data_IF_663256801140
#
_entry.id   IF_663256801140
#
_cell.length_a   1.000
_cell.length_b   1.000
_cell.length_c   1.000
_cell.angle_alpha   90.00
_cell.angle_beta   90.00
_cell.angle_gamma   90.00
#
_symmetry.space_group_name_H-M   'P 1'
#
loop_
_entity.id
_entity.type
_entity.pdbx_description
1 polymer ?
#
# COMPACT_ATOMS: atom_id res chain seq x y z
N UNK A 1 -10.41 -28.47 -10.70
CA UNK A 1 -9.08 -27.76 -10.04
C UNK A 1 -9.30 -26.83 -8.47
N UNK A 2 -8.93 -27.50 -7.71
CA UNK A 2 -9.22 -26.97 -6.73
C UNK A 2 -8.45 -25.99 -6.25
N UNK A 3 -8.96 -24.68 -5.03
CA UNK A 3 -8.37 -23.58 -4.37
C UNK A 3 -6.97 -24.29 -4.10
N UNK A 4 -6.62 -25.39 -3.53
CA UNK A 4 -5.26 -26.05 -2.76
C UNK A 4 -4.41 -26.25 -3.95
N UNK A 5 -5.28 -26.62 -4.89
CA UNK A 5 -4.09 -26.88 -6.13
C UNK A 5 -3.63 -25.51 -6.59
N UNK A 6 -4.09 -24.56 -7.18
CA UNK A 6 -4.35 -23.15 -7.30
C UNK A 6 -2.98 -22.13 -6.78
N UNK A 7 -3.39 -22.37 -5.47
CA UNK A 7 -2.42 -21.84 -4.36
C UNK A 7 -0.90 -22.53 -4.67
N UNK A 8 -0.56 -24.06 -4.76
CA UNK A 8 0.45 -24.75 -5.15
C UNK A 8 1.49 -24.51 -6.37
N UNK A 9 0.21 -23.93 -7.36
CA UNK A 9 0.41 -23.44 -8.75
C UNK A 9 1.49 -22.20 -8.75
N UNK A 10 0.64 -21.30 -8.00
CA UNK A 10 0.88 -19.75 -7.86
C UNK A 10 2.21 -19.83 -6.90
N UNK A 11 2.30 -20.65 -5.86
CA UNK A 11 3.76 -20.92 -5.48
C UNK A 11 4.53 -21.45 -6.02
N UNK A 12 4.52 -22.42 -6.96
CA UNK A 12 5.53 -22.86 -8.09
C UNK A 12 6.25 -22.20 -9.02
N UNK A 13 4.89 -20.99 -9.61
CA UNK A 13 5.25 -19.64 -10.68
C UNK A 13 6.10 -18.74 -10.03
N UNK A 14 6.03 -18.61 -8.63
CA UNK A 14 7.37 -17.64 -8.26
C UNK A 14 8.68 -18.23 -8.07
N UNK A 15 8.66 -19.35 -8.21
CA UNK A 15 10.17 -19.80 -8.56
C UNK A 15 10.59 -20.27 -9.79
N UNK A 16 10.04 -20.14 -10.66
CA UNK A 16 10.08 -20.32 -12.09
C UNK A 16 10.56 -19.28 -12.57
N UNK A 17 10.17 -17.94 -11.87
CA UNK A 17 10.77 -16.53 -12.72
C UNK A 17 12.12 -15.98 -13.12
N UNK A 18 12.52 -16.22 -13.97
CA UNK A 18 13.67 -15.36 -13.93
C UNK A 18 13.84 -14.21 -14.04
N UNK A 19 15.12 -13.60 -13.77
CA UNK A 19 15.00 -12.22 -12.88
C UNK A 19 14.79 -11.19 -14.61
N UNK A 20 15.23 -12.35 -15.64
CA UNK A 20 14.92 -11.29 -16.84
C UNK A 20 13.12 -11.26 -17.69
N UNK A 21 12.67 -12.63 -17.17
CA UNK A 21 11.15 -12.15 -16.76
C UNK A 21 10.72 -11.30 -15.96
N UNK A 22 10.94 -11.08 -14.71
CA UNK A 22 10.60 -10.10 -13.66
C UNK A 22 10.98 -8.77 -14.47
N UNK A 23 12.29 -8.43 -15.11
CA UNK A 23 12.83 -7.22 -15.80
C UNK A 23 11.55 -6.95 -17.00
N UNK A 24 11.75 -7.64 -17.55
CA UNK A 24 10.14 -7.46 -18.72
C UNK A 24 8.97 -7.27 -18.53
N UNK A 25 8.62 -7.81 -17.41
CA UNK A 25 7.28 -7.58 -16.66
C UNK A 25 7.17 -5.97 -16.29
N UNK A 26 8.04 -5.26 -15.17
CA UNK A 26 8.50 -3.85 -15.12
C UNK A 26 8.80 -3.27 -16.53
N UNK A 27 9.28 -3.80 -17.30
CA UNK A 27 9.20 -2.73 -18.98
C UNK A 27 8.25 -3.02 -19.03
N UNK A 28 7.33 -3.51 -19.51
CA UNK A 28 6.02 -3.76 -20.11
C UNK A 28 5.01 -3.03 -19.22
N UNK A 29 5.37 -2.71 -17.92
CA UNK A 29 4.72 -2.15 -16.83
C UNK A 29 4.81 -0.38 -16.52
N UNK A 30 5.60 0.07 -17.22
CA UNK A 30 6.13 1.54 -17.46
C UNK A 30 7.02 1.75 -16.48
N UNK A 31 7.29 0.97 -15.49
CA UNK A 31 8.36 1.18 -14.52
C UNK A 31 9.99 1.02 -14.70
N UNK A 32 10.21 0.55 -15.78
CA UNK A 32 11.54 1.37 -16.36
C UNK A 32 11.28 2.03 -17.00
N UNK A 33 11.45 3.11 -16.69
CA UNK A 33 12.04 4.53 -17.78
C UNK A 33 13.22 4.49 -18.65
N UNK A 34 13.07 4.51 -19.50
CA UNK A 34 14.06 5.19 -20.58
C UNK A 34 13.59 6.47 -20.59
N UNK A 35 14.74 7.60 -20.35
CA UNK A 35 14.78 8.77 -19.86
C UNK A 35 14.22 9.48 -20.75
N UNK A 36 13.27 8.82 -21.47
CA UNK A 36 12.03 10.02 -21.78
C UNK A 36 10.83 10.15 -21.07
N UNK A 37 10.81 11.07 -20.15
CA UNK A 37 9.60 10.92 -19.56
C UNK A 37 8.61 11.36 -20.69
N UNK A 38 7.39 10.76 -20.30
CA UNK A 38 6.09 11.30 -21.15
C UNK A 38 5.90 11.77 -19.91
N UNK A 39 5.06 12.72 -20.24
CA UNK A 39 4.11 13.50 -19.04
C UNK A 39 3.08 12.62 -18.31
N UNK A 40 2.94 12.06 -17.45
CA UNK A 40 2.26 12.04 -16.21
C UNK A 40 1.11 12.11 -16.86
N UNK A 41 -0.17 11.84 -17.81
CA UNK A 41 -1.49 11.99 -18.04
C UNK A 41 -1.82 11.52 -16.21
N UNK A 42 -2.18 13.41 -15.81
CA UNK A 42 -3.49 13.20 -14.91
C UNK A 42 -4.40 12.31 -15.13
N UNK A 43 -5.02 11.34 -14.69
CA UNK A 43 -5.74 10.30 -14.85
C UNK A 43 -7.16 11.21 -15.51
N UNK A 44 -7.90 11.90 -16.06
CA UNK A 44 -9.09 12.86 -15.98
C UNK A 44 -9.88 11.82 -15.53
N UNK A 45 -10.71 11.91 -14.36
CA UNK A 45 -11.67 11.60 -13.48
C UNK A 45 -12.86 11.65 -14.37
N UNK A 46 -13.04 10.97 -15.06
CA UNK A 46 -14.59 11.12 -16.00
C UNK A 46 -15.67 11.24 -15.29
N UNK A 47 -16.14 12.15 -15.77
CA UNK A 47 -17.95 12.22 -14.71
C UNK A 47 -18.61 10.92 -14.46
N UNK A 48 -18.61 9.86 -15.36
CA UNK A 48 -19.05 8.45 -14.55
C UNK A 48 -18.44 8.04 -13.71
N UNK A 49 -17.26 8.76 -13.17
CA UNK A 49 -16.53 7.90 -11.74
C UNK A 49 -17.10 8.59 -11.18
N UNK A 50 -17.48 9.79 -10.95
CA UNK A 50 -17.69 10.97 -10.12
C UNK A 50 -19.44 10.55 -9.64
N UNK A 51 -19.72 9.88 -10.81
CA UNK A 51 -21.12 9.49 -10.45
C UNK A 51 -21.40 7.98 -9.54
N UNK A 52 -20.40 6.88 -9.68
CA UNK A 52 -20.37 6.22 -8.78
C UNK A 52 -20.29 5.88 -7.48
N UNK A 53 -18.87 6.86 -6.86
CA UNK A 53 -18.28 7.86 -6.12
C UNK A 53 -19.55 8.24 -5.23
N UNK A 54 -20.16 9.14 -6.24
CA UNK A 54 -21.20 9.90 -5.38
C UNK A 54 -22.52 8.79 -4.75
N UNK A 55 -23.11 7.66 -5.77
CA UNK A 55 -24.10 6.41 -5.33
C UNK A 55 -23.41 6.02 -3.47
N UNK A 56 -21.89 5.28 -4.39
CA UNK A 56 -21.61 4.96 -2.95
C UNK A 56 -21.47 5.54 -1.41
N UNK A 57 -21.05 6.84 -1.67
CA UNK A 57 -21.33 7.87 -0.81
C UNK A 57 -22.52 7.98 -0.10
N UNK A 58 -23.88 7.86 -0.53
CA UNK A 58 -24.73 8.06 -0.27
C UNK A 58 -25.22 6.77 0.31
N UNK A 59 -24.85 5.71 0.34
CA UNK A 59 -25.18 4.32 0.63
C UNK A 59 -24.59 4.15 2.36
N UNK A 60 -23.11 4.59 1.95
CA UNK A 60 -22.41 5.12 3.32
C UNK A 60 -23.03 5.94 4.26
N UNK A 61 -23.34 7.17 4.31
CA UNK A 61 -24.33 7.75 4.59
C UNK A 61 -25.33 7.48 5.26
N UNK A 62 -26.27 6.94 4.70
CA UNK A 62 -27.26 6.19 5.27
C UNK A 62 -26.82 5.08 6.51
N UNK A 63 -25.80 3.84 6.38
CA UNK A 63 -25.49 3.60 7.33
C UNK A 63 -24.36 4.43 8.60
N UNK A 64 -24.05 4.68 8.06
CA UNK A 64 -23.10 5.47 9.16
C UNK A 64 -23.53 6.73 9.81
N UNK A 65 -25.01 7.32 9.40
CA UNK A 65 -25.86 8.41 9.74
C UNK A 65 -24.83 9.46 9.90
N UNK A 66 -24.32 9.56 8.67
CA UNK A 66 -24.15 10.84 8.55
C UNK A 66 -24.98 11.93 7.76
N UNK A 67 -24.90 13.44 8.28
CA UNK A 67 -26.23 14.57 7.69
C UNK A 67 -26.47 14.35 6.24
N UNK A 68 -27.18 14.54 6.03
CA UNK A 68 -27.81 14.77 4.73
C UNK A 68 -27.82 15.75 3.42
N UNK A 69 -26.75 16.97 4.66
CA UNK A 69 -26.90 17.79 4.14
C UNK A 69 -25.05 17.94 3.74
N UNK A 70 -24.53 16.87 4.10
CA UNK A 70 -23.11 16.99 3.68
C UNK A 70 -22.57 16.18 2.41
N UNK A 71 -22.14 17.33 1.52
CA UNK A 71 -21.76 16.55 0.21
C UNK A 71 -20.34 15.96 0.27
N UNK A 72 -20.36 14.96 -0.72
CA UNK A 72 -19.18 13.97 -1.23
C UNK A 72 -17.93 14.74 -0.97
N UNK A 73 -17.96 15.85 -2.14
CA UNK A 73 -16.97 16.86 -2.20
C UNK A 73 -16.46 17.47 -0.54
N UNK A 74 -17.35 17.70 0.18
CA UNK A 74 -17.64 18.29 1.39
C UNK A 74 -16.51 16.93 1.98
N UNK A 75 -17.32 15.84 2.20
CA UNK A 75 -16.41 14.81 2.69
C UNK A 75 -15.24 14.41 2.33
N UNK A 76 -14.90 14.38 0.95
CA UNK A 76 -13.90 14.16 0.83
C UNK A 76 -12.59 15.12 1.16
N UNK A 77 -12.75 16.69 0.95
CA UNK A 77 -12.04 17.61 1.25
C UNK A 77 -12.03 18.12 3.15
N UNK A 78 -13.02 17.34 3.47
CA UNK A 78 -12.57 17.46 5.69
C UNK A 78 -11.23 17.45 5.89
N UNK A 79 -10.30 16.33 5.91
CA UNK A 79 -8.75 16.19 6.04
C UNK A 79 -7.92 16.76 5.00
N UNK A 80 -7.99 17.71 3.77
CA UNK A 80 -7.04 17.95 2.96
C UNK A 80 -6.01 18.65 3.48
N UNK A 81 -6.41 19.42 4.69
CA UNK A 81 -5.42 20.50 5.46
C UNK A 81 -5.01 19.49 7.07
N UNK A 82 -5.19 18.19 6.77
CA UNK A 82 -4.30 17.34 8.40
C UNK A 82 -3.66 16.53 7.87
N UNK A 83 -2.09 17.03 7.75
CA UNK A 83 -0.64 16.98 7.89
C UNK A 83 -1.44 15.09 8.00
N UNK A 84 -1.47 14.43 7.94
CA UNK A 84 -1.30 12.56 7.85
C UNK A 84 0.33 12.36 7.84
N UNK A 85 1.51 13.00 7.31
CA UNK A 85 2.55 12.76 7.22
C UNK A 85 3.81 13.61 7.72
N UNK A 86 4.96 13.69 8.33
CA UNK A 86 5.44 14.32 8.98
C UNK A 86 6.72 14.63 7.93
N UNK A 87 7.07 15.93 7.84
CA UNK A 87 8.20 16.61 7.01
C UNK A 87 9.20 16.58 7.12
N UNK A 88 10.19 15.15 7.02
CA UNK A 88 11.11 15.32 6.94
C UNK A 88 12.25 16.36 5.87
N UNK A 89 13.02 16.52 6.51
CA UNK A 89 14.21 16.94 5.91
C UNK A 89 15.32 16.24 5.29
N UNK A 90 16.01 16.46 4.26
CA UNK A 90 16.89 16.22 3.88
C UNK A 90 18.22 15.05 4.73
N UNK A 91 18.18 15.91 5.51
CA UNK A 91 19.06 15.65 6.75
C UNK A 91 18.46 15.13 7.46
N UNK A 92 17.16 14.53 8.11
CA UNK A 92 16.50 13.87 8.46
C UNK A 92 16.61 12.38 7.96
N UNK A 93 16.60 12.54 6.53
CA UNK A 93 16.24 11.28 6.06
C UNK A 93 17.64 10.47 6.33
N UNK A 94 18.49 11.36 5.63
CA UNK A 94 20.08 10.99 5.66
C UNK A 94 20.15 10.50 7.20
N UNK A 95 20.31 10.73 7.77
CA UNK A 95 20.54 10.54 9.70
C UNK A 95 19.51 9.24 9.37
N UNK A 96 18.59 8.55 9.09
CA UNK A 96 17.88 7.29 9.45
C UNK A 96 18.74 6.01 8.52
N UNK A 97 19.22 6.45 7.37
CA UNK A 97 19.71 5.53 6.72
C UNK A 97 21.64 5.48 7.02
N UNK A 98 22.05 5.95 7.78
CA UNK A 98 23.28 6.24 8.42
C UNK A 98 23.64 5.65 10.12
N UNK A 99 22.56 5.55 10.51
CA UNK A 99 21.98 4.26 11.54
C UNK A 99 23.32 3.04 11.40
N UNK A 100 24.57 2.67 11.87
CA UNK A 100 25.04 1.58 11.91
C UNK A 100 23.69 0.31 12.54
N UNK A 101 23.70 -0.50 12.38
CA UNK A 101 22.84 -1.51 12.82
C UNK A 101 23.61 -1.31 14.28
N UNK A 102 22.66 -0.50 15.41
CA UNK A 102 23.07 -0.90 16.78
C UNK A 102 23.31 -2.31 17.02
N UNK A 103 24.01 -3.02 17.41
CA UNK A 103 24.04 -4.62 17.66
C UNK A 103 22.69 -4.94 18.11
N UNK A 104 22.26 -6.09 17.99
CA UNK A 104 21.85 -6.93 18.70
C UNK A 104 21.89 -7.32 20.48
N UNK A 105 22.72 -6.77 20.98
CA UNK A 105 22.99 -7.15 22.23
C UNK A 105 21.69 -7.35 23.32
N UNK A 106 21.01 -8.19 22.76
CA UNK A 106 20.27 -9.24 24.17
C UNK A 106 19.82 -10.20 23.57
N UNK A 107 20.44 -11.27 23.08
CA UNK A 107 20.63 -12.82 23.48
C UNK A 107 21.05 -12.95 24.56
N UNK A 108 19.58 -13.43 25.64
CA UNK A 108 20.07 -14.01 26.73
C UNK A 108 18.74 -13.81 27.67
N UNK A 109 17.90 -14.21 27.80
CA UNK A 109 17.90 -14.84 28.84
C UNK A 109 16.81 -16.18 28.73
N UNK A 110 16.75 -17.74 28.99
CA UNK A 110 16.15 -18.50 28.97
C UNK A 110 15.27 -18.74 29.67
N UNK A 111 13.85 -18.47 29.74
CA UNK A 111 13.12 -18.76 30.66
C UNK A 111 11.82 -19.85 29.78
N UNK A 112 12.18 -20.99 30.12
CA UNK A 112 11.84 -22.47 29.86
C UNK A 112 10.11 -22.86 31.27
N UNK A 113 9.40 -21.88 30.20
CA UNK A 113 7.91 -21.82 31.25
C UNK A 113 7.33 -23.91 31.14
N UNK A 114 8.10 -24.64 31.48
CA UNK A 114 7.28 -25.84 31.69
C UNK A 114 5.28 -25.35 32.15
N UNK A 115 4.67 -25.63 31.03
CA UNK A 115 3.37 -25.59 31.07
C UNK A 115 3.22 -27.54 31.87
N UNK A 116 3.16 -27.26 33.26
CA UNK A 116 2.59 -28.64 34.26
C UNK A 116 0.66 -28.59 33.71
N UNK A 117 0.54 -29.67 32.96
CA UNK A 117 -0.92 -29.68 32.41
C UNK A 117 -1.38 -30.86 33.09
N UNK A 118 -2.12 -30.85 34.35
CA UNK A 118 -3.36 -31.49 35.05
C UNK A 118 -2.72 -32.42 36.12
#
# INVERSE_FOLDING_TARGET
MSILDASVMAAASRNEVTPSTIRNCFRHAGFVCNTESEPEEEEQVSGEDLHEVSNLFERFAQVAKISPQLSVEEYISMDEHVGTHEELTVADIASCVQQPEAEDESAADDEDVAIQSD
#
